data_IF_948174353149
#
_entry.id   IF_948174353149
#
_cell.length_a   1.000
_cell.length_b   1.000
_cell.length_c   1.000
_cell.angle_alpha   90.00
_cell.angle_beta   90.00
_cell.angle_gamma   90.00
#
_symmetry.space_group_name_H-M   'P 1'
#
loop_
_entity.id
_entity.type
_entity.pdbx_description
1 polymer ?
#
# COMPACT_ATOMS: atom_id res chain seq x y z
N UNK A 1 -19.24 -12.36 -10.87
CA UNK A 1 -18.53 -12.78 -9.76
C UNK A 1 -18.68 -11.80 -9.02
N UNK A 2 -19.53 -11.22 -7.44
CA UNK A 2 -19.12 -9.70 -6.65
C UNK A 2 -17.54 -10.84 -5.83
N UNK A 3 -16.64 -10.32 -6.04
CA UNK A 3 -15.37 -10.42 -5.12
C UNK A 3 -15.42 -9.39 -4.04
N UNK A 4 -15.28 -10.28 -3.15
CA UNK A 4 -15.35 -9.18 -1.71
C UNK A 4 -14.00 -8.83 -1.73
N UNK A 5 -14.50 -6.90 -1.27
CA UNK A 5 -13.72 -5.98 -1.75
C UNK A 5 -12.74 -5.99 -0.62
N UNK A 6 -13.14 -6.10 0.69
CA UNK A 6 -12.31 -6.58 2.20
C UNK A 6 -11.36 -7.65 1.85
N UNK A 7 -11.02 -8.51 0.60
CA UNK A 7 -10.03 -9.14 0.85
C UNK A 7 -8.72 -8.62 0.49
N UNK A 8 -9.19 -7.34 -0.28
CA UNK A 8 -8.01 -6.33 -1.04
C UNK A 8 -7.63 -5.15 -0.25
N UNK A 9 -8.53 -4.85 1.15
CA UNK A 9 -7.89 -3.75 2.43
C UNK A 9 -7.43 -4.46 3.45
N UNK A 10 -7.22 -6.00 3.11
CA UNK A 10 -6.41 -6.80 4.61
C UNK A 10 -5.09 -6.76 3.59
N UNK A 11 -4.58 -7.84 2.39
CA UNK A 11 -3.58 -7.93 1.27
C UNK A 11 -2.72 -6.26 1.46
N UNK A 12 -3.07 -5.40 0.92
CA UNK A 12 -2.88 -3.69 1.09
C UNK A 12 -2.23 -3.33 2.41
N UNK A 13 -2.71 -3.89 3.75
CA UNK A 13 -2.09 -3.52 4.84
C UNK A 13 -0.81 -4.49 5.02
N UNK A 14 -1.17 -5.82 4.69
CA UNK A 14 -0.04 -7.01 5.04
C UNK A 14 1.10 -6.15 4.09
N UNK A 15 0.92 -5.83 2.65
CA UNK A 15 2.47 -5.28 1.88
C UNK A 15 2.77 -4.36 2.04
N UNK A 16 2.18 -2.95 2.89
CA UNK A 16 2.40 -1.89 3.48
C UNK A 16 3.56 -2.14 4.85
N UNK A 17 2.74 -3.13 5.41
CA UNK A 17 3.55 -3.58 6.38
C UNK A 17 5.11 -4.02 6.37
N UNK A 18 4.78 -4.45 5.42
CA UNK A 18 6.44 -5.49 4.80
C UNK A 18 7.69 -4.50 4.69
N UNK A 19 6.70 -3.40 4.78
CA UNK A 19 8.30 -1.95 4.64
C UNK A 19 9.33 -2.19 3.27
N UNK A 20 8.24 -2.89 1.61
CA UNK A 20 8.94 -2.70 0.91
C UNK A 20 8.55 -1.90 -0.20
N UNK A 21 9.00 -1.64 -1.03
CA UNK A 21 8.30 -0.86 -2.17
C UNK A 21 7.58 -1.91 -2.67
N UNK A 22 6.06 -1.34 -3.68
CA UNK A 22 5.35 -2.22 -4.15
C UNK A 22 5.26 -1.83 -5.61
N UNK A 23 4.88 -3.03 -5.91
CA UNK A 23 4.77 -3.00 -7.99
C UNK A 23 3.59 -3.47 -7.82
N UNK A 24 2.38 -2.71 -7.65
CA UNK A 24 1.10 -2.62 -8.09
C UNK A 24 0.35 -2.90 -9.49
N UNK A 25 0.29 -4.34 -9.80
CA UNK A 25 -0.77 -4.42 -10.82
C UNK A 25 -2.39 -4.14 -10.87
N UNK A 26 -3.28 -4.15 -9.50
CA UNK A 26 -3.91 -3.65 -9.24
C UNK A 26 -4.87 -2.55 -10.23
N UNK A 27 -6.08 -2.72 -10.80
CA UNK A 27 -6.75 -1.38 -11.63
C UNK A 27 -7.85 -0.68 -10.75
N UNK A 28 -7.04 -1.52 -9.07
CA UNK A 28 -8.51 -0.37 -8.34
C UNK A 28 -7.92 1.06 -8.31
N UNK A 29 -8.87 2.25 -8.72
CA UNK A 29 -7.82 3.30 -8.53
C UNK A 29 -8.05 3.84 -6.91
N UNK A 30 -8.33 3.64 -6.11
CA UNK A 30 -7.64 3.55 -4.56
C UNK A 30 -5.88 3.04 -4.10
N UNK A 31 -6.09 2.05 -4.71
CA UNK A 31 -4.76 1.56 -4.35
C UNK A 31 -3.61 2.21 -5.36
N UNK A 32 -3.87 2.58 -6.53
CA UNK A 32 -3.53 3.47 -7.03
C UNK A 32 -2.75 4.49 -7.01
N UNK A 33 -4.05 5.18 -6.50
CA UNK A 33 -3.18 6.66 -5.89
C UNK A 33 -2.97 6.32 -4.53
N UNK A 34 -3.04 5.28 -3.76
CA UNK A 34 -2.38 5.60 -2.68
C UNK A 34 -0.70 5.43 -2.79
N UNK A 35 -0.36 4.23 -4.06
CA UNK A 35 1.07 3.89 -4.59
C UNK A 35 1.82 5.44 -4.77
N UNK A 36 0.91 6.24 -5.82
CA UNK A 36 1.75 7.23 -5.73
C UNK A 36 1.23 8.66 -5.12
N UNK A 37 0.77 8.99 -4.28
CA UNK A 37 0.47 9.74 -3.36
C UNK A 37 1.24 9.91 -2.30
N UNK A 38 1.64 8.36 -1.70
CA UNK A 38 2.66 8.14 -0.78
C UNK A 38 4.15 7.69 -1.09
N UNK A 39 3.89 7.82 -2.75
CA UNK A 39 5.85 7.14 -2.74
C UNK A 39 6.31 5.76 -2.52
N UNK A 40 5.17 4.89 -2.33
CA UNK A 40 5.57 3.78 -2.18
C UNK A 40 5.90 2.63 -2.96
N UNK A 41 5.71 3.29 -4.78
CA UNK A 41 5.78 2.51 -5.30
C UNK A 41 5.65 2.95 -6.98
N UNK A 42 5.35 1.68 -7.60
CA UNK A 42 4.87 1.73 -8.75
C UNK A 42 3.49 1.55 -9.38
N UNK A 43 2.83 1.69 -10.51
CA UNK A 43 1.66 1.33 -10.70
C UNK A 43 1.44 0.83 -12.51
N UNK A 44 1.40 0.02 -12.91
CA UNK A 44 1.79 -0.84 -14.25
C UNK A 44 0.56 -1.76 -14.64
N UNK A 45 0.40 -2.25 -15.77
CA UNK A 45 -0.84 -2.85 -16.28
C UNK A 45 -0.42 -4.46 -16.39
N UNK A 46 -1.92 -5.34 -15.51
CA UNK A 46 -1.77 -6.48 -15.60
C UNK A 46 -1.24 -7.11 -16.94
N UNK A 47 -0.25 -7.88 -17.08
CA UNK A 47 0.49 -8.16 -18.18
C UNK A 47 1.46 -7.59 -18.73
N UNK A 48 1.74 -6.24 -18.37
CA UNK A 48 2.74 -5.73 -18.68
C UNK A 48 4.29 -5.91 -18.29
N UNK A 49 4.80 -7.05 -18.80
CA UNK A 49 5.80 -7.74 -18.36
C UNK A 49 7.05 -6.40 -18.64
N UNK A 50 7.02 -5.45 -19.81
CA UNK A 50 8.23 -4.98 -20.04
C UNK A 50 8.11 -3.74 -18.87
N UNK A 51 6.87 -3.28 -18.66
CA UNK A 51 7.20 -2.33 -17.30
C UNK A 51 7.79 -2.81 -16.13
N UNK A 52 6.58 -3.90 -16.09
CA UNK A 52 7.31 -5.00 -14.36
C UNK A 52 8.77 -5.06 -14.26
N UNK A 53 9.51 -5.05 -15.72
CA UNK A 53 10.78 -5.51 -16.08
C UNK A 53 11.77 -4.04 -15.37
N UNK A 54 11.36 -3.42 -16.41
CA UNK A 54 11.65 -1.73 -16.18
C UNK A 54 11.44 -1.08 -14.84
N UNK A 55 10.46 -1.69 -14.29
CA UNK A 55 10.19 -0.99 -12.67
C UNK A 55 11.11 -1.93 -11.58
N UNK A 56 11.48 -3.32 -11.79
CA UNK A 56 12.14 -4.52 -10.88
C UNK A 56 14.08 -3.60 -11.89
N UNK A 57 14.38 -3.68 -12.47
CA UNK A 57 15.72 -3.07 -12.71
C UNK A 57 16.14 -1.80 -12.19
N UNK A 58 15.02 -1.01 -12.44
CA UNK A 58 14.94 0.54 -11.86
C UNK A 58 15.07 0.43 -10.34
N UNK A 59 14.17 -0.68 -9.43
CA UNK A 59 14.34 -0.41 -7.88
C UNK A 59 15.90 -1.32 -7.57
N UNK A 60 16.29 -1.89 -8.15
CA UNK A 60 17.48 -3.08 -7.94
C UNK A 60 18.64 -2.16 -8.07
N UNK A 61 18.78 -1.39 -9.14
CA UNK A 61 19.70 -0.38 -9.34
C UNK A 61 20.10 1.14 -8.95
N UNK A 62 18.71 1.25 -7.91
CA UNK A 62 18.81 2.63 -6.86
C UNK A 62 18.16 2.03 -5.46
N UNK A 63 19.08 1.67 -4.66
CA UNK A 63 18.84 1.33 -3.71
C UNK A 63 18.37 2.50 -2.75
N UNK A 64 18.53 4.00 -2.64
CA UNK A 64 18.22 4.96 -1.86
C UNK A 64 16.62 5.02 -1.93
N UNK A 65 16.27 4.69 -3.30
CA UNK A 65 14.83 4.64 -3.89
C UNK A 65 14.21 3.79 -3.45
N UNK A 66 14.60 2.66 -3.23
CA UNK A 66 13.97 1.40 -2.63
C UNK A 66 14.00 1.19 -1.02
N UNK A 67 14.90 1.85 -0.36
CA UNK A 67 14.62 2.54 1.13
C UNK A 67 13.62 3.78 1.14
N UNK A 68 13.73 4.46 0.41
CA UNK A 68 12.74 5.51 0.76
C UNK A 68 11.16 5.17 0.74
N UNK A 69 10.89 4.41 -0.63
CA UNK A 69 9.68 3.62 -0.95
C UNK A 69 9.36 2.68 0.55
N UNK A 70 10.05 1.81 0.78
CA UNK A 70 9.75 0.82 1.86
C UNK A 70 9.47 1.68 3.31
N UNK A 71 10.45 2.80 3.38
CA UNK A 71 9.98 3.27 4.80
C UNK A 71 8.61 4.39 4.85
N UNK A 72 7.91 4.92 3.43
CA UNK A 72 6.90 5.21 3.36
C UNK A 72 6.37 4.18 3.58
N UNK A 73 6.18 3.22 2.97
CA UNK A 73 5.00 1.93 3.04
C UNK A 73 4.94 1.19 4.59
N UNK A 74 5.86 1.53 5.15
CA UNK A 74 5.96 1.30 6.65
C UNK A 74 5.32 2.17 7.52
N UNK A 75 5.74 3.02 7.36
CA UNK A 75 4.99 4.35 7.60
C UNK A 75 3.55 4.63 7.82
N UNK A 76 2.97 4.21 6.52
CA UNK A 76 1.67 4.32 5.94
C UNK A 76 0.86 2.75 6.68
N UNK A 77 1.49 2.23 6.88
CA UNK A 77 1.02 0.56 7.67
C UNK A 77 0.62 1.61 9.19
N UNK A 78 1.30 2.44 9.62
CA UNK A 78 1.69 2.29 11.02
C UNK A 78 0.66 3.49 11.34
N UNK A 79 0.18 4.39 10.45
CA UNK A 79 -0.66 5.49 10.51
C UNK A 79 -1.90 4.67 10.48
N UNK A 80 -2.05 4.10 9.37
CA UNK A 80 -3.98 3.74 9.05
C UNK A 80 -4.15 2.22 8.99
N UNK A 81 -3.04 1.51 9.55
CA UNK A 81 -3.20 -0.27 9.12
C UNK A 81 -2.91 -0.90 10.87
N UNK A 82 -2.41 0.37 12.25
CA UNK A 82 -1.99 0.01 13.07
C UNK A 82 -3.59 -0.35 13.95
N UNK A 83 -4.16 -1.73 14.36
CA UNK A 83 -5.42 -1.92 14.93
C UNK A 83 -5.00 -1.22 16.03
N UNK A 84 -4.11 -1.07 16.99
CA UNK A 84 -4.23 -0.26 18.33
C UNK A 84 -4.58 0.94 18.29
N UNK A 85 -4.18 2.06 17.07
CA UNK A 85 -4.64 3.20 16.88
C UNK A 85 -5.80 3.05 16.16
N UNK A 86 -6.45 2.29 15.56
CA UNK A 86 -7.66 2.67 14.71
C UNK A 86 -9.10 1.84 15.62
N UNK A 87 -8.53 0.97 16.59
CA UNK A 87 -9.67 0.74 17.04
C UNK A 87 -10.10 1.73 18.03
N UNK A 88 -9.09 2.36 18.58
CA UNK A 88 -9.12 3.66 19.82
C UNK A 88 -9.73 4.57 19.26
N UNK A 89 -9.70 4.64 17.97
CA UNK A 89 -10.81 6.25 17.47
C UNK A 89 -11.86 5.65 17.24
N UNK A 90 -12.73 4.52 16.69
CA UNK A 90 -13.61 4.01 17.05
C UNK A 90 -14.10 3.83 18.10
N UNK A 91 -13.82 3.53 18.99
CA UNK A 91 -13.97 3.56 20.78
C UNK A 91 -14.75 5.03 20.92
N UNK A 92 -13.46 5.96 20.95
CA UNK A 92 -14.25 6.92 21.30
C UNK A 92 -15.26 8.09 20.38
N UNK A 93 -15.06 7.46 19.18
CA UNK A 93 -16.64 8.03 18.42
C UNK A 93 -17.67 7.41 18.72
N UNK A 94 -17.42 5.73 19.33
CA UNK A 94 -18.85 4.96 20.16
C UNK A 94 -19.51 5.69 21.31
N UNK A 95 -18.37 6.72 22.21
CA UNK A 95 -18.37 6.94 22.95
C UNK A 95 -19.08 8.38 23.03
N UNK A 96 -18.73 9.06 22.13
CA UNK A 96 -19.73 10.60 21.57
C UNK A 96 -20.89 10.35 21.12
N UNK A 97 -21.30 9.27 21.24
CA UNK A 97 -22.65 9.17 20.96
C UNK A 97 -23.46 8.72 21.49
N UNK A 98 -23.11 7.76 22.47
CA UNK A 98 -23.42 7.40 23.69
C UNK A 98 -23.76 8.44 24.75
#
# INVERSE_FOLDING_TARGET
TKRSKGSITNKIGDYLAAGLPILNSSRNNEFMKIVVDYEVGFNYMPGNCEELEKYIKLLYNNQNKRIQFGKNARKLAEQYFNRRDSYKKIYELIEKIN
#
